data_IF_957287304103
#
_entry.id   IF_957287304103
#
_cell.length_a   1.000
_cell.length_b   1.000
_cell.length_c   1.000
_cell.angle_alpha   90.00
_cell.angle_beta   90.00
_cell.angle_gamma   90.00
#
_symmetry.space_group_name_H-M   'P 1'
#
loop_
_entity.id
_entity.type
_entity.pdbx_description
1 polymer ?
#
# COMPACT_ATOMS: atom_id res chain seq x y z
N UNK A 1 43.76 -46.17 -14.59
CA UNK A 1 43.07 -45.16 -15.46
C UNK A 1 41.30 -44.58 -15.03
N UNK A 2 40.70 -45.04 -14.32
CA UNK A 2 39.54 -44.68 -13.52
C UNK A 2 39.39 -43.39 -12.66
N UNK A 3 40.11 -43.14 -12.16
CA UNK A 3 39.93 -41.97 -11.25
C UNK A 3 39.92 -40.50 -11.56
N UNK A 4 39.98 -40.10 -13.34
CA UNK A 4 39.86 -38.90 -13.16
C UNK A 4 38.50 -38.65 -14.10
N UNK A 5 37.67 -39.67 -14.59
CA UNK A 5 36.18 -39.71 -14.72
C UNK A 5 35.33 -38.72 -13.94
N UNK A 6 35.28 -39.40 -12.50
CA UNK A 6 34.47 -39.12 -11.04
C UNK A 6 34.60 -37.46 -11.08
N UNK A 7 35.91 -36.80 -11.27
CA UNK A 7 36.30 -35.77 -10.36
C UNK A 7 35.68 -34.91 -11.69
N UNK A 8 35.43 -34.57 -12.83
CA UNK A 8 34.96 -33.56 -13.89
C UNK A 8 33.29 -33.69 -13.37
N UNK A 9 32.52 -35.00 -13.43
CA UNK A 9 31.31 -35.38 -13.24
C UNK A 9 30.55 -34.20 -11.73
N UNK A 10 31.49 -34.22 -10.96
CA UNK A 10 30.72 -33.92 -9.73
C UNK A 10 31.09 -31.95 -9.58
N UNK A 11 32.16 -31.72 -10.60
CA UNK A 11 32.29 -30.02 -10.61
C UNK A 11 31.30 -29.65 -11.27
N UNK A 12 30.72 -30.52 -12.14
CA UNK A 12 29.68 -30.28 -13.59
C UNK A 12 28.19 -30.07 -12.24
N UNK A 13 28.22 -30.66 -11.96
CA UNK A 13 27.07 -31.12 -10.91
C UNK A 13 26.60 -30.01 -9.76
N UNK A 14 27.65 -29.19 -9.03
CA UNK A 14 28.17 -28.67 -7.78
C UNK A 14 27.71 -26.90 -8.96
N UNK A 15 28.26 -26.49 -9.90
CA UNK A 15 28.12 -25.57 -10.49
C UNK A 15 26.22 -24.85 -10.86
N UNK A 16 25.87 -26.19 -11.64
CA UNK A 16 24.37 -26.46 -12.13
C UNK A 16 23.50 -26.16 -10.68
N UNK A 17 23.79 -26.66 -9.62
CA UNK A 17 22.88 -26.55 -8.21
C UNK A 17 23.21 -25.23 -7.27
N UNK A 18 24.20 -25.10 -8.05
CA UNK A 18 24.54 -23.54 -7.45
C UNK A 18 24.15 -22.27 -8.17
N UNK A 19 23.86 -22.68 -9.53
CA UNK A 19 23.16 -21.77 -10.19
C UNK A 19 21.55 -21.47 -10.43
N UNK A 20 21.31 -22.99 -10.31
CA UNK A 20 19.44 -23.14 -9.75
C UNK A 20 19.58 -22.29 -8.44
N UNK A 21 20.34 -22.76 -6.86
CA UNK A 21 19.99 -21.84 -5.76
C UNK A 21 19.77 -20.44 -5.73
N UNK A 22 20.87 -19.75 -6.70
CA UNK A 22 20.85 -18.43 -6.64
C UNK A 22 19.94 -17.87 -7.64
N UNK A 23 18.95 -18.60 -8.78
CA UNK A 23 18.03 -17.98 -9.55
C UNK A 23 16.87 -18.36 -8.47
N UNK A 24 16.84 -18.99 -7.62
CA UNK A 24 15.41 -19.01 -6.78
C UNK A 24 15.46 -18.56 -5.33
N UNK A 25 16.81 -18.24 -5.02
CA UNK A 25 16.71 -16.54 -4.35
C UNK A 25 16.65 -15.18 -4.75
N UNK A 26 16.90 -14.93 -5.72
CA UNK A 26 16.58 -14.00 -6.51
C UNK A 26 15.06 -13.47 -6.70
N UNK A 27 14.06 -14.48 -6.53
CA UNK A 27 12.90 -13.92 -7.17
C UNK A 27 12.10 -13.78 -5.60
N UNK A 28 13.15 -13.73 -4.14
CA UNK A 28 12.42 -13.44 -3.41
C UNK A 28 12.74 -11.40 -3.00
N UNK A 29 13.42 -10.77 -3.45
CA UNK A 29 13.57 -9.68 -3.59
C UNK A 29 12.83 -8.66 -4.32
N UNK A 30 11.52 -8.65 -4.30
CA UNK A 30 10.72 -7.99 -5.67
C UNK A 30 9.05 -7.69 -4.44
N UNK A 31 9.16 -8.35 -3.39
CA UNK A 31 7.83 -8.01 -2.15
C UNK A 31 8.30 -6.98 -1.66
N UNK A 32 7.24 -5.94 -2.27
CA UNK A 32 7.18 -4.40 -1.57
C UNK A 32 6.38 -4.92 -0.42
N UNK A 33 6.49 -4.43 0.98
CA UNK A 33 5.73 -4.99 1.86
C UNK A 33 4.54 -4.20 1.67
N UNK A 34 3.35 -5.68 1.94
CA UNK A 34 2.17 -4.77 1.91
C UNK A 34 1.97 -3.90 3.36
N UNK A 35 1.95 -2.88 2.79
CA UNK A 35 0.79 -1.83 3.67
C UNK A 35 -0.47 -2.64 4.05
N UNK A 36 -0.91 -2.58 5.49
CA UNK A 36 -1.96 -3.01 5.86
C UNK A 36 -3.06 -1.56 5.71
N UNK A 37 -4.03 -1.80 5.05
CA UNK A 37 -4.93 -0.69 5.43
C UNK A 37 -4.94 -0.02 7.00
N UNK A 38 -5.20 1.29 7.07
CA UNK A 38 -5.48 1.65 8.10
C UNK A 38 -6.58 2.76 8.34
N UNK A 39 -7.86 2.48 9.36
CA UNK A 39 -9.03 3.07 9.26
C UNK A 39 -8.91 3.41 10.78
N UNK A 40 -9.48 4.86 10.57
CA UNK A 40 -9.98 5.46 11.50
C UNK A 40 -10.46 7.30 10.75
N UNK A 41 -11.14 8.32 12.33
CA UNK A 41 -11.22 9.74 12.11
C UNK A 41 -9.59 10.38 11.72
N UNK A 42 -10.01 11.40 10.62
CA UNK A 42 -8.91 12.02 10.35
C UNK A 42 -9.14 13.52 11.20
N UNK A 43 -8.33 13.47 12.23
CA UNK A 43 -8.34 14.22 13.57
C UNK A 43 -7.70 15.75 13.13
N UNK A 44 -8.31 17.49 12.29
CA UNK A 44 -7.14 18.38 12.37
C UNK A 44 -7.04 18.64 13.88
N UNK A 45 -5.04 18.40 13.76
CA UNK A 45 -4.37 18.87 15.17
C UNK A 45 -5.10 20.65 15.87
N UNK A 46 -5.10 21.66 14.89
CA UNK A 46 -5.70 22.74 15.17
C UNK A 46 -6.82 22.33 15.83
N UNK A 47 -8.01 21.85 15.37
CA UNK A 47 -9.28 22.24 15.81
C UNK A 47 -10.16 20.80 16.29
N UNK A 48 -9.07 20.04 16.11
CA UNK A 48 -9.69 18.50 17.49
C UNK A 48 -10.74 18.14 16.27
N UNK A 49 -11.37 18.55 15.29
CA UNK A 49 -12.54 18.17 14.38
C UNK A 49 -12.10 17.33 13.13
N UNK A 50 -13.30 16.39 13.01
CA UNK A 50 -12.98 15.43 12.23
C UNK A 50 -13.16 15.69 10.56
N UNK A 51 -12.66 15.26 9.34
CA UNK A 51 -12.68 15.37 8.19
C UNK A 51 -14.17 14.50 7.83
N UNK A 52 -15.07 15.12 7.35
CA UNK A 52 -16.79 14.84 7.21
C UNK A 52 -17.09 14.88 5.57
N UNK A 53 -17.89 13.95 5.21
CA UNK A 53 -18.60 13.92 3.98
C UNK A 53 -20.22 14.72 4.14
N UNK A 54 -20.36 15.66 3.96
CA UNK A 54 -21.22 16.42 4.37
C UNK A 54 -22.71 15.83 3.99
N UNK A 55 -23.94 15.34 5.05
CA UNK A 55 -24.85 15.29 5.00
C UNK A 55 -25.05 13.08 4.60
N UNK A 56 -23.22 12.59 4.53
CA UNK A 56 -23.29 11.38 4.04
C UNK A 56 -23.51 11.44 2.71
N UNK A 57 -23.27 12.12 1.82
CA UNK A 57 -23.47 12.19 0.62
C UNK A 57 -22.49 10.71 -0.38
N UNK A 58 -22.89 10.68 -1.14
CA UNK A 58 -21.90 10.02 -1.57
C UNK A 58 -21.63 10.56 -3.11
N UNK A 59 -22.34 11.41 -3.47
CA UNK A 59 -21.94 11.96 -5.55
C UNK A 59 -20.74 12.72 -4.96
N UNK A 60 -19.91 12.05 -6.73
CA UNK A 60 -18.95 12.00 -6.59
C UNK A 60 -18.60 13.73 -6.86
N UNK A 61 -17.29 14.44 -6.54
CA UNK A 61 -16.99 15.46 -6.21
C UNK A 61 -17.43 16.81 -4.84
N UNK A 62 -18.17 15.58 -4.13
CA UNK A 62 -18.88 16.49 -2.82
C UNK A 62 -17.49 16.95 -1.98
N UNK A 63 -17.29 18.15 -1.96
CA UNK A 63 -16.58 18.49 -1.09
C UNK A 63 -16.92 18.50 0.51
N UNK A 64 -16.14 17.68 0.72
CA UNK A 64 -15.61 17.74 2.35
C UNK A 64 -15.74 18.64 3.18
N UNK A 65 -15.72 18.65 4.65
CA UNK A 65 -15.85 19.69 5.40
C UNK A 65 -14.86 19.25 6.81
N UNK A 66 -14.72 20.57 7.76
CA UNK A 66 -14.14 19.93 9.15
C UNK A 66 -15.47 20.27 9.99
N UNK A 67 -15.97 18.93 10.54
CA UNK A 67 -17.13 18.81 11.51
C UNK A 67 -16.58 18.38 13.12
N UNK A 68 -17.69 18.51 13.85
CA UNK A 68 -18.00 18.04 14.86
C UNK A 68 -17.12 16.60 14.99
N UNK A 69 -16.57 15.97 15.55
CA UNK A 69 -16.14 14.34 15.59
C UNK A 69 -17.27 13.25 16.00
N UNK A 70 -17.99 12.51 15.73
CA UNK A 70 -19.15 11.75 15.93
C UNK A 70 -19.29 10.24 15.62
N UNK A 71 -18.11 9.97 15.06
CA UNK A 71 -18.23 8.69 14.95
C UNK A 71 -19.05 8.12 13.52
N UNK A 72 -19.49 8.96 13.09
CA UNK A 72 -20.55 8.34 11.86
C UNK A 72 -19.81 7.63 10.94
N UNK A 73 -20.00 6.89 10.14
CA UNK A 73 -19.26 6.20 8.64
C UNK A 73 -18.61 7.19 7.83
N UNK A 74 -19.31 8.26 7.57
CA UNK A 74 -18.89 9.81 6.45
C UNK A 74 -17.68 10.18 7.56
N UNK A 75 -17.23 10.15 8.47
CA UNK A 75 -16.30 10.55 9.07
C UNK A 75 -15.01 9.42 9.37
N UNK A 76 -15.19 7.91 8.33
CA UNK A 76 -14.06 7.01 8.87
C UNK A 76 -13.73 7.30 7.55
N UNK A 77 -12.21 7.13 7.40
CA UNK A 77 -11.47 7.21 6.55
C UNK A 77 -10.56 5.88 6.78
N UNK A 78 -10.32 5.51 5.21
CA UNK A 78 -9.16 4.25 5.16
C UNK A 78 -8.01 4.72 4.23
N UNK A 79 -6.87 5.02 5.30
CA UNK A 79 -5.45 4.86 4.33
C UNK A 79 -5.19 3.13 4.02
N UNK A 80 -5.55 3.45 2.35
CA UNK A 80 -4.81 2.24 1.85
C UNK A 80 -3.37 2.19 1.34
N UNK A 81 -3.12 0.40 1.33
CA UNK A 81 -1.97 0.49 0.57
C UNK A 81 -1.30 0.81 -0.40
N UNK A 82 -2.33 1.78 -0.94
CA UNK A 82 -1.58 2.12 -2.57
C UNK A 82 -1.91 3.92 -2.33
N UNK A 83 -1.79 4.04 -0.95
CA UNK A 83 -1.48 5.63 -0.56
C UNK A 83 -2.44 6.58 -1.01
N UNK A 84 -4.24 5.95 -1.07
CA UNK A 84 -5.49 6.66 -1.18
C UNK A 84 -6.41 6.91 0.20
N UNK A 85 -6.44 8.01 0.62
CA UNK A 85 -7.71 7.69 1.76
C UNK A 85 -8.86 7.82 0.81
N UNK A 86 -9.39 6.80 1.22
CA UNK A 86 -10.67 6.26 0.87
C UNK A 86 -11.90 6.54 2.06
N UNK A 87 -13.49 6.63 2.06
CA UNK A 87 -14.09 6.95 2.53
C UNK A 87 -15.48 5.60 2.07
N UNK A 88 -16.45 5.46 2.68
CA UNK A 88 -17.34 4.18 2.56
C UNK A 88 -16.58 3.26 1.88
N UNK A 89 -15.64 2.56 1.60
CA UNK A 89 -15.19 1.74 0.95
C UNK A 89 -14.42 1.30 -0.92
N UNK A 90 -14.75 2.63 -1.22
CA UNK A 90 -14.41 2.56 -2.43
C UNK A 90 -14.61 3.91 -3.10
N UNK A 91 -14.86 5.59 -2.67
CA UNK A 91 -14.74 6.73 -2.37
C UNK A 91 -13.48 7.18 -2.32
N UNK A 92 -12.86 7.96 -3.13
CA UNK A 92 -11.53 8.91 -2.92
C UNK A 92 -11.30 9.94 -2.98
N UNK A 93 -10.52 10.49 -1.79
CA UNK A 93 -10.35 11.74 -1.27
C UNK A 93 -9.23 12.18 -2.35
N UNK A 94 -9.84 13.23 -3.02
CA UNK A 94 -8.99 14.08 -4.19
C UNK A 94 -8.70 15.63 -4.19
N UNK A 95 -7.74 16.00 -4.66
CA UNK A 95 -8.07 17.58 -4.91
C UNK A 95 -8.05 18.03 -6.31
N UNK A 96 -9.23 18.85 -6.21
CA UNK A 96 -9.88 19.54 -7.56
C UNK A 96 -8.99 20.62 -8.37
N UNK A 97 -9.04 19.17 -9.69
CA UNK A 97 -8.28 19.63 -10.73
C UNK A 97 -6.32 19.87 -10.41
N UNK A 98 -5.87 18.83 -9.61
CA UNK A 98 -4.85 18.41 -9.07
C UNK A 98 -3.92 19.35 -8.71
N UNK A 99 -4.65 20.43 -8.01
CA UNK A 99 -3.79 21.87 -7.55
C UNK A 99 -2.77 21.41 -6.06
N UNK A 100 -1.56 21.67 -6.71
CA UNK A 100 0.09 21.65 -5.89
C UNK A 100 0.23 23.03 -5.38
N UNK A 101 -0.83 24.27 -5.60
CA UNK A 101 -0.53 24.78 -4.15
C UNK A 101 -0.79 24.77 -2.93
N UNK A 102 -0.24 25.15 -1.76
CA UNK A 102 -0.79 25.39 -0.54
C UNK A 102 -2.00 25.92 -0.69
N UNK A 103 -3.13 25.77 0.01
CA UNK A 103 -3.98 26.29 0.35
C UNK A 103 -3.97 27.34 1.23
#
# INVERSE_FOLDING_TARGET
>A
MRRRRMRRGRLAAVLTAMVAAVVAAATMFVATPAQADTSGALRGVGSGRCLDVPGASQTDGTYTQIWDCNGAANQQWTLTGSNQLTVYGGKCLDVPGHATAAG
#
